data_IF_177406686398
#
_entry.id   IF_177406686398
#
_cell.length_a   1.000
_cell.length_b   1.000
_cell.length_c   1.000
_cell.angle_alpha   90.00
_cell.angle_beta   90.00
_cell.angle_gamma   90.00
#
_symmetry.space_group_name_H-M   'P 1'
#
loop_
_entity.id
_entity.type
_entity.pdbx_description
1 polymer ?
#
# COMPACT_ATOMS: atom_id res chain seq x y z
N UNK A 1 29.42 -14.57 -31.79
CA UNK A 1 29.28 -13.30 -31.39
C UNK A 1 28.33 -12.92 -30.70
N UNK A 2 29.10 -13.00 -29.11
CA UNK A 2 28.12 -11.80 -28.50
C UNK A 2 26.77 -11.32 -28.04
N UNK A 3 26.21 -12.46 -27.15
CA UNK A 3 25.16 -11.96 -26.52
C UNK A 3 25.72 -11.01 -25.37
N UNK A 4 25.28 -9.62 -25.92
CA UNK A 4 24.97 -8.65 -25.05
C UNK A 4 24.40 -8.15 -24.01
N UNK A 5 25.01 -7.69 -22.59
CA UNK A 5 24.44 -8.24 -21.64
C UNK A 5 23.02 -7.35 -21.02
N UNK A 6 21.52 -8.27 -21.26
CA UNK A 6 20.64 -7.14 -20.86
C UNK A 6 20.41 -6.55 -19.92
N UNK A 7 20.74 -5.26 -19.61
CA UNK A 7 20.69 -4.09 -18.65
C UNK A 7 19.40 -4.46 -17.93
N UNK A 8 19.98 -5.07 -16.71
CA UNK A 8 19.13 -5.78 -15.32
C UNK A 8 18.50 -3.94 -14.73
N UNK A 9 17.42 -3.84 -15.33
CA UNK A 9 16.49 -3.02 -14.77
C UNK A 9 15.73 -3.36 -13.18
N UNK A 10 16.63 -2.47 -12.41
CA UNK A 10 15.62 -2.83 -10.78
C UNK A 10 14.51 -2.89 -10.79
N UNK A 11 13.62 -2.82 -11.69
CA UNK A 11 12.47 -2.61 -11.64
C UNK A 11 12.09 -3.65 -12.04
N UNK A 12 12.33 -4.88 -12.45
CA UNK A 12 12.02 -6.15 -13.41
C UNK A 12 12.45 -7.60 -12.10
N UNK A 13 13.08 -7.13 -11.52
CA UNK A 13 13.04 -8.23 -10.40
C UNK A 13 11.78 -9.46 -10.28
N UNK A 14 11.59 -10.19 -10.44
CA UNK A 14 10.49 -11.49 -10.17
C UNK A 14 11.19 -11.06 -8.26
N UNK A 15 10.80 -10.93 -7.36
CA UNK A 15 10.90 -10.76 -5.90
C UNK A 15 10.57 -12.25 -5.42
N UNK A 16 10.81 -13.03 -5.73
CA UNK A 16 10.55 -14.36 -4.84
C UNK A 16 10.27 -13.60 -2.99
N UNK A 17 8.78 -14.21 -2.83
CA UNK A 17 8.78 -13.61 -1.26
C UNK A 17 9.04 -15.40 -0.74
N UNK A 18 8.51 -16.42 -1.48
CA UNK A 18 8.67 -17.52 -0.80
C UNK A 18 10.11 -18.63 -0.87
N UNK A 19 11.16 -18.30 -2.06
CA UNK A 19 12.40 -19.10 -2.20
C UNK A 19 13.18 -18.01 -2.11
N UNK A 20 13.92 -17.48 -1.18
CA UNK A 20 14.76 -16.46 -1.54
C UNK A 20 15.62 -15.77 -0.42
N UNK A 21 16.53 -15.50 -0.03
CA UNK A 21 16.75 -14.59 1.53
C UNK A 21 15.36 -13.02 1.58
N UNK A 22 15.06 -13.87 2.86
CA UNK A 22 13.88 -13.36 2.81
C UNK A 22 13.70 -11.39 3.34
N UNK A 23 14.80 -11.12 4.20
CA UNK A 23 14.83 -9.77 4.04
C UNK A 23 15.70 -9.04 3.15
N UNK A 24 15.68 -9.64 1.81
CA UNK A 24 16.10 -9.13 1.14
C UNK A 24 15.34 -8.13 -0.04
N UNK A 25 14.44 -9.62 -0.06
CA UNK A 25 12.59 -9.21 -0.98
C UNK A 25 11.54 -8.53 -0.03
N UNK A 26 11.88 -8.62 1.33
CA UNK A 26 10.90 -7.67 2.10
C UNK A 26 11.45 -6.06 1.82
N UNK A 27 12.83 -5.80 1.98
CA UNK A 27 12.87 -4.66 1.86
C UNK A 27 12.80 -3.91 0.44
N UNK A 28 13.17 -4.74 -0.42
CA UNK A 28 12.36 -4.37 -1.89
C UNK A 28 11.04 -3.89 -2.10
N UNK A 29 10.56 -5.43 -1.56
CA UNK A 29 8.82 -5.44 -1.85
C UNK A 29 8.26 -3.77 -0.70
N UNK A 30 8.79 -3.59 0.29
CA UNK A 30 8.22 -2.55 1.43
C UNK A 30 8.72 -1.24 0.58
N UNK A 31 9.68 -1.06 0.18
CA UNK A 31 10.06 0.31 -0.13
C UNK A 31 9.32 1.41 -0.57
N UNK A 32 8.70 0.68 -2.12
CA UNK A 32 7.89 1.36 -2.71
C UNK A 32 6.10 1.16 -1.87
N UNK A 33 6.02 0.47 -0.91
CA UNK A 33 4.62 0.44 -0.28
C UNK A 33 4.97 1.95 0.77
N UNK A 34 6.35 2.11 1.02
CA UNK A 34 6.44 3.09 2.31
C UNK A 34 6.36 4.22 1.75
N UNK A 35 7.25 4.56 0.64
CA UNK A 35 6.99 5.41 -0.34
C UNK A 35 5.15 5.79 -0.21
N UNK A 36 4.60 5.23 -0.90
CA UNK A 36 3.53 5.30 -1.22
C UNK A 36 2.40 5.68 0.00
N UNK A 37 3.04 5.20 1.19
CA UNK A 37 2.28 5.26 2.66
C UNK A 37 2.47 7.00 2.72
N UNK A 38 4.07 7.10 2.49
CA UNK A 38 4.53 8.86 3.02
C UNK A 38 3.58 9.70 1.72
N UNK A 39 3.27 9.45 0.55
CA UNK A 39 2.52 10.27 -0.41
C UNK A 39 1.09 10.50 -0.04
N UNK A 40 0.38 9.61 0.39
CA UNK A 40 -0.75 9.44 1.08
C UNK A 40 -0.97 10.10 1.95
N UNK A 41 0.23 10.22 3.03
CA UNK A 41 0.13 10.94 4.41
C UNK A 41 0.56 12.13 3.92
N UNK A 42 1.51 13.19 2.98
CA UNK A 42 1.40 14.09 2.62
C UNK A 42 0.82 14.70 1.60
N UNK A 43 -0.29 13.98 0.86
CA UNK A 43 -1.88 14.17 0.63
C UNK A 43 -2.35 14.81 1.69
N UNK A 44 -3.16 13.80 2.32
CA UNK A 44 -4.01 14.34 3.45
C UNK A 44 -3.62 15.29 4.22
N UNK A 45 -1.80 15.39 4.42
CA UNK A 45 -1.55 16.71 5.02
C UNK A 45 -1.65 18.35 4.37
N UNK A 46 -1.43 17.92 3.02
CA UNK A 46 -1.36 19.40 2.08
C UNK A 46 -2.82 19.56 1.93
N UNK A 47 -3.90 18.65 1.62
CA UNK A 47 -5.08 18.75 1.76
C UNK A 47 -5.65 19.73 3.04
N UNK A 48 -5.81 19.01 4.23
CA UNK A 48 -6.04 20.01 5.37
C UNK A 48 -5.29 20.88 5.26
N UNK A 49 -4.03 21.34 5.40
CA UNK A 49 -3.27 22.69 5.28
C UNK A 49 -4.00 23.46 4.37
N UNK A 50 -4.35 22.60 3.18
CA UNK A 50 -4.87 24.30 2.16
C UNK A 50 -6.66 24.22 2.12
N UNK A 51 -7.29 23.36 2.95
CA UNK A 51 -9.01 23.40 3.31
C UNK A 51 -8.73 24.57 4.53
N UNK A 52 -7.48 24.19 5.35
CA UNK A 52 -7.60 25.71 6.67
C UNK A 52 -6.99 26.82 6.11
N UNK A 53 -5.94 26.84 5.14
CA UNK A 53 -5.78 28.01 4.73
C UNK A 53 -6.57 28.85 3.70
N UNK A 54 -7.33 27.96 3.19
CA UNK A 54 -8.57 29.02 2.21
C UNK A 54 -9.72 28.82 2.73
N UNK A 55 -10.44 28.22 3.38
CA UNK A 55 -11.36 28.16 3.78
C UNK A 55 -12.06 28.49 5.36
N UNK A 56 -10.57 28.34 6.09
CA UNK A 56 -10.50 28.52 7.52
C UNK A 56 -10.78 28.16 8.61
N UNK A 57 -10.77 27.92 9.71
CA UNK A 57 -10.90 26.88 10.73
C UNK A 57 -11.88 26.28 10.92
N UNK A 58 -13.25 27.01 10.18
CA UNK A 58 -14.64 26.95 10.53
C UNK A 58 -14.48 25.20 9.74
N UNK A 59 -13.92 24.93 8.55
CA UNK A 59 -13.60 24.19 7.43
C UNK A 59 -13.13 22.97 7.91
N UNK A 60 -11.95 23.41 8.81
CA UNK A 60 -10.65 22.43 9.47
C UNK A 60 -11.61 21.51 10.30
N UNK A 61 -12.48 22.72 11.20
CA UNK A 61 -12.98 21.41 12.18
C UNK A 61 -14.35 20.90 11.94
N UNK A 62 -14.73 21.70 10.86
CA UNK A 62 -16.11 20.42 10.02
C UNK A 62 -15.30 19.01 9.52
N UNK A 63 -14.21 18.99 8.96
CA UNK A 63 -13.69 17.94 8.52
C UNK A 63 -12.84 16.93 9.55
N UNK A 64 -12.54 17.70 10.64
CA UNK A 64 -12.22 16.90 12.02
C UNK A 64 -13.50 16.46 12.72
N UNK A 65 -14.66 17.01 12.60
CA UNK A 65 -15.98 16.26 13.23
C UNK A 65 -16.92 15.07 12.27
N UNK A 66 -16.27 15.26 10.76
CA UNK A 66 -16.65 14.30 9.62
C UNK A 66 -15.87 13.48 9.31
N UNK A 67 -14.45 13.00 10.09
CA UNK A 67 -13.45 12.50 9.99
C UNK A 67 -13.70 10.93 10.66
N UNK A 68 -13.87 10.83 11.95
CA UNK A 68 -14.73 10.41 12.55
C UNK A 68 -15.51 8.98 11.83
N UNK A 69 -16.32 9.85 10.56
CA UNK A 69 -17.72 8.73 10.08
C UNK A 69 -16.36 8.27 8.89
N UNK A 70 -15.68 9.33 8.18
CA UNK A 70 -14.62 8.36 7.06
C UNK A 70 -14.20 7.73 7.75
N UNK A 71 -12.83 7.54 8.72
CA UNK A 71 -12.39 6.92 9.19
C UNK A 71 -13.10 5.48 9.22
N UNK A 72 -14.59 5.10 9.81
CA UNK A 72 -14.87 4.15 10.43
C UNK A 72 -15.35 3.07 8.92
N UNK A 73 -15.77 4.26 7.55
CA UNK A 73 -15.75 3.24 6.27
C UNK A 73 -14.69 3.27 5.57
N UNK A 74 -13.64 3.62 5.69
CA UNK A 74 -12.39 3.38 5.35
C UNK A 74 -11.90 2.28 5.63
N UNK A 75 -11.85 2.49 7.31
CA UNK A 75 -11.63 1.46 8.15
C UNK A 75 -11.63 -0.38 7.59
N UNK A 76 -13.35 0.26 7.73
CA UNK A 76 -14.18 -1.18 7.39
C UNK A 76 -13.69 -2.20 5.91
N UNK A 77 -13.52 -0.96 4.90
CA UNK A 77 -13.39 -1.85 4.05
C UNK A 77 -11.64 -1.62 3.84
N UNK A 78 -10.94 -1.07 4.61
CA UNK A 78 -9.38 -2.13 4.42
C UNK A 78 -9.36 -3.47 5.35
N UNK A 79 -10.67 -3.35 6.61
CA UNK A 79 -10.11 -4.31 7.25
C UNK A 79 -10.73 -5.46 6.30
N UNK A 80 -11.98 -5.36 5.43
CA UNK A 80 -12.24 -6.73 5.11
C UNK A 80 -11.20 -7.10 3.70
N UNK A 81 -10.66 -5.79 3.25
CA UNK A 81 -9.58 -6.54 1.67
C UNK A 81 -8.57 -6.76 2.57
N UNK A 82 -7.88 -6.56 3.66
CA UNK A 82 -6.71 -7.15 4.43
C UNK A 82 -6.82 -8.41 5.05
N UNK A 83 -8.65 -8.75 5.05
CA UNK A 83 -8.58 -10.20 6.02
C UNK A 83 -9.26 -11.05 4.51
N UNK A 84 -9.35 -10.38 3.50
CA UNK A 84 -9.42 -11.91 2.02
C UNK A 84 -8.00 -11.95 2.04
N UNK A 85 -7.38 -10.42 1.69
CA UNK A 85 -5.63 -10.81 1.15
C UNK A 85 -4.90 -11.88 2.11
N UNK A 86 -5.23 -12.00 3.72
CA UNK A 86 -4.36 -12.93 4.41
C UNK A 86 -4.88 -14.47 3.72
N UNK A 87 -6.15 -14.72 3.68
CA UNK A 87 -6.58 -15.79 3.26
C UNK A 87 -5.97 -15.88 1.83
N UNK A 88 -6.04 -15.26 1.07
CA UNK A 88 -5.56 -15.42 -0.32
C UNK A 88 -4.05 -15.57 -0.13
N UNK A 89 -3.38 -14.89 0.79
CA UNK A 89 -1.77 -15.65 0.60
C UNK A 89 -1.40 -16.81 1.19
N UNK A 90 -2.39 -17.10 2.39
CA UNK A 90 -2.19 -18.39 2.78
C UNK A 90 -2.46 -19.22 1.83
N UNK A 91 -3.59 -19.50 1.33
CA UNK A 91 -4.05 -20.37 -0.16
C UNK A 91 -3.06 -20.42 -1.30
N UNK A 92 -2.24 -18.84 -1.50
CA UNK A 92 -0.88 -19.09 -2.49
C UNK A 92 -0.07 -19.87 -1.76
N UNK A 93 -0.07 -19.69 -0.90
CA UNK A 93 1.44 -20.16 -0.03
C UNK A 93 1.12 -21.44 0.31
N UNK A 94 0.70 -22.28 0.09
CA UNK A 94 -0.20 -23.59 0.67
C UNK A 94 -0.17 -24.54 -0.86
N UNK A 95 0.01 -23.50 -1.97
CA UNK A 95 0.10 -23.98 -2.94
C UNK A 95 -1.53 -24.62 -4.10
N UNK A 96 -2.48 -24.21 -2.89
CA UNK A 96 -3.97 -24.57 -3.02
C UNK A 96 -4.86 -23.88 -3.62
N UNK A 97 -4.62 -24.26 -5.29
CA UNK A 97 -5.54 -23.49 -6.04
C UNK A 97 -6.65 -23.55 -6.05
N UNK A 98 -7.51 -24.10 -5.91
CA UNK A 98 -8.93 -24.49 -5.59
C UNK A 98 -9.77 -23.62 -4.41
N UNK A 99 -8.84 -22.74 -3.51
CA UNK A 99 -9.19 -21.69 -2.68
C UNK A 99 -8.81 -20.06 -3.43
N UNK A 100 -8.22 -20.22 -4.16
CA UNK A 100 -8.31 -19.06 -5.12
C UNK A 100 -8.91 -18.61 -6.02
N UNK A 101 -9.43 -19.85 -6.45
CA UNK A 101 -11.03 -19.50 -7.99
C UNK A 101 -12.05 -18.38 -6.88
#
# INVERSE_FOLDING_TARGET
>A
MTQSPAKKSFFNRNVDLMNGPIFKSLLVFMLPILVSCLFQQLYNTVDTMIVGNVLGDTALAAIGACGAIYELLVGFGIGIGNGLAIVAARAYGAGDDDQLK
#
